data_IF_345344763895
#
_entry.id   IF_345344763895
#
_cell.length_a   1.000
_cell.length_b   1.000
_cell.length_c   1.000
_cell.angle_alpha   90.00
_cell.angle_beta   90.00
_cell.angle_gamma   90.00
#
_symmetry.space_group_name_H-M   'P 1'
#
loop_
_entity.id
_entity.type
_entity.pdbx_description
1 polymer ?
#
# COMPACT_ATOMS: atom_id res chain seq x y z
N UNK A 1 26.05 0.91 11.85
CA UNK A 1 26.50 1.96 10.46
C UNK A 1 26.97 0.95 9.42
N UNK A 2 27.83 -0.11 9.70
CA UNK A 2 28.27 -0.52 8.54
C UNK A 2 27.55 -1.54 7.45
N UNK A 3 26.82 -2.57 8.43
CA UNK A 3 25.90 -2.87 8.17
C UNK A 3 24.43 -2.66 7.00
N UNK A 4 23.85 -1.15 7.86
CA UNK A 4 23.27 -0.11 7.06
C UNK A 4 23.90 0.39 5.72
N UNK A 5 25.04 0.16 5.76
CA UNK A 5 25.75 0.60 4.09
C UNK A 5 26.01 -0.25 2.82
N UNK A 6 26.38 -1.76 3.77
CA UNK A 6 26.82 -2.63 3.23
C UNK A 6 24.88 -3.24 2.36
N UNK A 7 24.09 -3.32 3.14
CA UNK A 7 22.40 -3.52 2.78
C UNK A 7 22.04 -2.30 1.53
N UNK A 8 22.30 -1.25 2.24
CA UNK A 8 21.91 0.00 1.14
C UNK A 8 22.43 0.00 -0.19
N UNK A 9 24.12 -0.33 -0.54
CA UNK A 9 24.80 -0.61 -1.40
C UNK A 9 24.15 -2.39 -2.37
N UNK A 10 24.06 -3.41 -1.94
CA UNK A 10 23.43 -4.41 -2.11
C UNK A 10 22.04 -4.10 -2.84
N UNK A 11 20.66 -3.31 -2.16
CA UNK A 11 19.87 -2.75 -2.50
C UNK A 11 19.83 -1.88 -4.06
N UNK A 12 21.41 -0.87 -4.14
CA UNK A 12 21.08 -0.37 -5.29
C UNK A 12 21.35 -1.25 -6.61
N UNK A 13 22.03 -2.79 -6.20
CA UNK A 13 22.13 -3.54 -6.82
C UNK A 13 20.83 -4.34 -7.62
N UNK A 14 19.97 -4.77 -6.47
CA UNK A 14 18.86 -6.15 -6.65
C UNK A 14 17.77 -5.13 -7.21
N UNK A 15 17.47 -3.42 -6.57
CA UNK A 15 16.46 -2.48 -6.92
C UNK A 15 17.14 -1.78 -8.02
N UNK A 16 17.81 -1.73 -9.01
CA UNK A 16 18.10 -0.95 -10.01
C UNK A 16 17.70 -0.33 -10.82
N UNK A 17 16.08 0.14 -10.66
CA UNK A 17 15.19 0.84 -10.83
C UNK A 17 14.33 1.60 -10.01
N UNK A 18 14.95 1.32 -8.61
CA UNK A 18 14.21 1.97 -7.70
C UNK A 18 15.05 2.61 -6.67
N UNK A 19 14.63 3.38 -5.77
CA UNK A 19 15.72 4.06 -4.63
C UNK A 19 15.36 3.72 -3.54
N UNK A 20 16.42 2.99 -2.72
CA UNK A 20 15.95 2.69 -1.07
C UNK A 20 16.93 3.38 -0.48
N UNK A 21 16.28 4.44 0.31
CA UNK A 21 17.39 5.05 1.32
C UNK A 21 18.06 4.76 2.15
N UNK A 22 19.09 5.32 2.42
CA UNK A 22 19.67 4.71 3.73
C UNK A 22 18.83 4.61 4.96
N UNK A 23 18.50 3.48 5.66
CA UNK A 23 17.90 2.87 7.14
C UNK A 23 16.53 2.75 6.29
N UNK A 24 15.90 2.41 5.32
CA UNK A 24 14.87 1.43 4.58
C UNK A 24 15.00 0.09 5.06
N UNK A 25 14.60 -0.65 4.99
CA UNK A 25 14.48 -2.43 5.19
C UNK A 25 13.42 -2.89 4.03
N UNK A 26 13.33 -3.76 3.63
CA UNK A 26 13.16 -4.62 2.43
C UNK A 26 12.93 -6.17 2.72
N UNK A 27 12.43 -6.74 3.21
CA UNK A 27 12.27 -8.44 3.70
C UNK A 27 11.42 -9.02 2.63
N UNK A 28 11.88 -10.08 1.95
CA UNK A 28 11.27 -10.92 1.18
C UNK A 28 9.64 -10.05 0.49
N UNK A 29 10.11 -8.78 -0.33
CA UNK A 29 9.49 -7.95 -1.07
C UNK A 29 9.38 -7.99 -2.34
N UNK A 30 8.89 -7.45 -3.50
CA UNK A 30 9.30 -7.03 -4.64
C UNK A 30 9.15 -5.49 -4.75
N UNK A 31 9.63 -5.20 -5.43
CA UNK A 31 9.68 -3.44 -5.98
C UNK A 31 9.48 -3.18 -7.65
N UNK A 32 8.77 -2.80 -7.76
CA UNK A 32 7.85 -2.18 -9.17
C UNK A 32 9.37 -1.39 -9.69
N UNK A 33 9.30 -0.85 -10.81
CA UNK A 33 10.06 0.09 -11.46
C UNK A 33 9.84 1.80 -10.51
N UNK A 34 10.84 2.51 -10.51
CA UNK A 34 10.85 4.30 -10.12
C UNK A 34 10.08 4.03 -8.61
N UNK A 35 9.87 2.99 -7.83
CA UNK A 35 9.62 2.75 -6.51
C UNK A 35 10.44 3.79 -5.42
N UNK A 36 10.16 4.66 -4.48
CA UNK A 36 10.96 5.58 -3.61
C UNK A 36 11.02 4.89 -2.29
N UNK A 37 11.62 4.07 -1.25
CA UNK A 37 11.42 4.29 -0.48
C UNK A 37 12.27 4.81 0.74
N UNK A 38 11.78 5.83 1.26
CA UNK A 38 12.18 6.57 2.06
C UNK A 38 12.76 6.15 3.64
N UNK A 39 13.98 6.97 4.44
CA UNK A 39 14.46 6.24 5.48
C UNK A 39 14.03 5.82 6.36
N UNK A 40 14.07 4.71 7.52
CA UNK A 40 12.98 3.73 8.14
C UNK A 40 12.00 3.22 7.71
N UNK A 41 11.77 3.78 6.16
CA UNK A 41 10.31 2.64 5.71
C UNK A 41 11.05 1.26 5.98
N UNK A 42 9.78 0.63 6.47
CA UNK A 42 9.94 -0.96 6.70
C UNK A 42 8.87 -1.89 5.49
N UNK A 43 9.41 -2.52 4.75
CA UNK A 43 8.57 -3.37 3.97
C UNK A 43 8.65 -4.56 4.20
N UNK A 44 7.74 -5.38 4.51
CA UNK A 44 8.08 -7.15 4.89
C UNK A 44 6.75 -7.71 4.11
N UNK A 45 7.13 -8.74 3.11
CA UNK A 45 6.15 -10.01 2.65
C UNK A 45 5.48 -9.01 1.70
N UNK A 46 5.71 -8.13 0.80
CA UNK A 46 4.91 -6.98 0.02
C UNK A 46 5.36 -6.88 -1.28
N UNK A 47 4.32 -6.49 -1.78
CA UNK A 47 4.30 -6.64 -3.71
C UNK A 47 4.57 -4.41 -4.03
N UNK A 48 5.16 -3.88 -4.20
CA UNK A 48 4.79 -2.52 -4.23
C UNK A 48 4.73 -2.08 -6.19
N UNK A 49 4.07 -1.70 -6.39
CA UNK A 49 3.66 -1.15 -7.89
C UNK A 49 4.63 -0.16 -8.06
N UNK A 50 4.88 0.17 -9.77
CA UNK A 50 5.79 1.26 -10.07
C UNK A 50 5.39 2.68 -9.48
N UNK A 51 6.46 3.54 -9.57
CA UNK A 51 5.88 4.95 -9.28
C UNK A 51 5.41 5.33 -7.84
N UNK A 52 5.52 4.33 -6.93
CA UNK A 52 4.88 4.44 -5.82
C UNK A 52 6.06 4.29 -4.58
N UNK A 53 5.34 5.36 -4.03
CA UNK A 53 6.63 6.18 -2.56
C UNK A 53 6.11 5.67 -0.99
N UNK A 54 6.74 5.80 -0.57
CA UNK A 54 6.80 5.30 1.14
C UNK A 54 7.46 5.89 2.24
N UNK A 55 6.84 6.97 2.51
CA UNK A 55 8.34 8.17 3.40
C UNK A 55 8.76 7.15 4.83
N UNK A 56 9.00 8.09 5.66
CA UNK A 56 9.84 7.54 6.18
C UNK A 56 8.79 7.11 7.91
N UNK A 57 9.60 6.29 8.64
CA UNK A 57 9.19 5.99 9.63
C UNK A 57 7.66 4.86 9.30
N UNK A 58 6.73 4.46 8.07
CA UNK A 58 6.06 3.55 7.76
C UNK A 58 6.63 2.18 7.77
N UNK A 59 5.66 1.36 8.08
CA UNK A 59 5.90 0.10 8.42
C UNK A 59 4.39 -0.29 7.95
N UNK A 60 5.07 -1.31 6.59
CA UNK A 60 3.95 -1.79 5.67
C UNK A 60 4.71 -3.69 5.79
N UNK A 61 3.54 -4.61 5.99
CA UNK A 61 3.33 -6.05 6.37
C UNK A 61 2.62 -6.23 5.52
N UNK A 62 3.35 -7.52 4.91
CA UNK A 62 1.86 -7.99 3.82
C UNK A 62 0.99 -7.57 3.07
N UNK A 63 1.57 -6.79 2.45
CA UNK A 63 0.61 -6.02 1.49
C UNK A 63 0.53 -6.21 0.01
N UNK A 64 -0.03 -6.20 -1.04
CA UNK A 64 -0.34 -5.51 -1.93
C UNK A 64 -0.37 -4.41 -2.24
N UNK A 65 0.16 -3.20 -2.87
CA UNK A 65 0.65 -1.87 -3.02
C UNK A 65 0.54 -1.49 -4.63
N UNK A 66 -0.89 -1.00 -5.29
CA UNK A 66 -0.50 -0.70 -6.79
C UNK A 66 0.30 0.70 -7.16
N UNK A 67 0.71 0.52 -8.28
CA UNK A 67 1.12 1.77 -8.92
C UNK A 67 0.59 2.66 -8.67
N UNK A 68 1.80 3.90 -8.43
CA UNK A 68 1.16 5.72 -8.68
C UNK A 68 0.89 5.36 -6.97
N UNK A 69 0.91 5.19 -5.56
CA UNK A 69 0.61 5.10 -4.40
C UNK A 69 1.86 6.66 -3.80
N UNK A 70 1.08 6.96 -3.11
CA UNK A 70 1.50 8.13 -2.08
C UNK A 70 1.53 7.40 -0.87
N UNK A 71 2.08 7.26 -0.24
CA UNK A 71 2.12 6.92 1.38
C UNK A 71 2.98 7.64 2.31
N UNK A 72 2.38 8.34 2.63
CA UNK A 72 3.27 9.81 4.06
C UNK A 72 3.66 8.71 5.08
N UNK A 73 4.11 9.88 5.36
CA UNK A 73 5.68 9.31 7.22
C UNK A 73 4.29 8.30 7.76
N UNK A 74 4.89 7.60 8.69
CA UNK A 74 4.37 7.17 9.51
C UNK A 74 3.25 6.29 9.60
N UNK A 75 3.19 5.69 8.55
CA UNK A 75 1.77 4.93 7.89
C UNK A 75 2.23 3.49 8.16
N UNK A 76 0.95 2.79 9.19
CA UNK A 76 1.00 1.22 9.19
C UNK A 76 0.16 0.19 8.71
N UNK A 77 0.65 -0.26 8.07
CA UNK A 77 -0.19 -1.28 6.80
C UNK A 77 -0.14 -2.92 7.41
N UNK A 78 -1.17 -3.60 7.53
CA UNK A 78 -0.75 -4.81 7.77
C UNK A 78 -0.94 -5.29 9.54
N UNK A 79 -1.61 -4.34 10.20
CA UNK A 79 -1.90 -4.73 12.08
C UNK A 79 -2.64 -5.97 12.30
N UNK A 80 -1.92 -7.17 12.67
CA UNK A 80 -2.51 -7.78 13.10
C UNK A 80 -3.31 -8.21 14.58
N UNK A 81 -4.13 -9.16 14.23
CA UNK A 81 -5.29 -8.91 15.61
C UNK A 81 -4.48 -10.40 15.91
N UNK A 82 -5.09 -10.25 17.71
CA UNK A 82 -4.69 -11.28 18.70
C UNK A 82 -6.37 -12.15 18.67
N UNK A 83 -6.13 -13.59 19.37
CA UNK A 83 -7.76 -13.86 19.44
C UNK A 83 -7.93 -13.52 21.19
N UNK A 84 -9.40 -12.88 20.75
CA UNK A 84 -9.79 -12.04 22.12
C UNK A 84 -10.84 -13.06 22.57
N UNK A 85 -11.28 -14.40 22.19
CA UNK A 85 -11.73 -15.86 22.68
C UNK A 85 -11.53 -16.31 23.62
N UNK A 86 -10.15 -16.30 23.59
CA UNK A 86 -9.36 -16.88 24.39
C UNK A 86 -8.98 -16.83 25.70
N UNK A 87 -8.40 -17.50 27.29
CA UNK A 87 -8.13 -17.32 28.04
C UNK A 87 -6.88 -15.92 28.30
N UNK A 88 -6.04 -16.01 27.24
CA UNK A 88 -4.94 -14.88 27.02
C UNK A 88 -4.76 -14.18 25.79
N UNK A 89 -4.71 -13.36 25.36
CA UNK A 89 -4.52 -12.77 23.79
C UNK A 89 -2.91 -12.78 24.03
N UNK A 90 -1.90 -13.10 24.33
CA UNK A 90 -0.79 -13.44 24.68
C UNK A 90 -0.25 -15.00 23.73
N UNK A 91 0.32 -14.72 22.69
CA UNK A 91 0.95 -16.07 21.71
C UNK A 91 1.02 -17.29 22.66
N UNK A 92 1.91 -17.00 23.71
CA UNK A 92 2.43 -18.16 24.39
C UNK A 92 1.31 -19.23 24.37
N UNK A 93 0.24 -18.99 24.93
CA UNK A 93 -1.21 -19.46 25.46
C UNK A 93 -1.62 -20.30 23.96
N UNK A 94 -1.32 -19.97 22.33
CA UNK A 94 -1.95 -20.32 21.73
C UNK A 94 -1.56 -20.58 20.47
N UNK A 95 0.03 -20.49 19.97
CA UNK A 95 0.80 -20.00 19.11
C UNK A 95 2.51 -20.83 19.51
N UNK A 96 2.51 -21.96 18.82
CA UNK A 96 3.60 -22.40 19.28
C UNK A 96 5.31 -22.34 18.65
N UNK A 97 4.51 -20.92 17.09
CA UNK A 97 5.73 -20.70 16.39
C UNK A 97 5.81 -19.18 16.70
N UNK A 98 5.15 -18.97 17.70
CA UNK A 98 5.61 -17.07 18.13
C UNK A 98 7.27 -17.29 18.12
N UNK A 99 7.35 -15.48 18.69
CA UNK A 99 8.63 -15.63 18.75
C UNK A 99 9.54 -15.43 20.22
N UNK A 100 8.66 -15.64 21.02
CA UNK A 100 9.14 -15.23 22.36
C UNK A 100 9.67 -16.96 23.07
N UNK A 101 10.45 -16.57 24.22
CA UNK A 101 11.74 -17.25 24.23
C UNK A 101 11.09 -19.15 24.70
N UNK A 102 9.43 -18.90 25.22
CA UNK A 102 8.95 -19.76 25.73
C UNK A 102 7.18 -20.32 25.20
N UNK A 103 6.66 -21.10 25.81
CA UNK A 103 5.22 -21.87 24.98
C UNK A 103 5.26 -22.37 25.80
N UNK A 104 3.54 -22.24 26.25
CA UNK A 104 2.35 -22.94 26.65
C UNK A 104 2.00 -24.28 26.05
N UNK A 105 2.05 -24.47 24.90
CA UNK A 105 1.12 -25.12 23.87
C UNK A 105 2.32 -25.43 23.26
N UNK A 106 2.01 -26.91 23.12
CA UNK A 106 3.10 -28.23 22.37
C UNK A 106 2.68 -27.51 20.32
N UNK A 107 1.65 -27.22 20.53
CA UNK A 107 0.85 -26.77 19.21
C UNK A 107 0.19 -25.91 18.81
N UNK A 108 0.61 -25.24 17.96
CA UNK A 108 -0.73 -23.53 17.29
C UNK A 108 -1.97 -24.05 17.54
N UNK A 109 -3.15 -23.34 18.26
CA UNK A 109 -4.39 -23.33 18.33
C UNK A 109 -4.87 -22.41 17.52
N UNK A 110 -4.41 -21.83 17.30
CA UNK A 110 -4.81 -20.79 16.44
C UNK A 110 -3.83 -20.33 15.10
N UNK A 111 -4.60 -20.17 13.94
CA UNK A 111 -4.30 -19.73 12.62
C UNK A 111 -3.85 -18.35 12.74
N UNK A 112 -2.65 -17.86 12.48
CA UNK A 112 -2.10 -16.70 12.55
C UNK A 112 -2.02 -16.00 11.12
N UNK A 113 -3.07 -16.53 10.33
CA UNK A 113 -3.24 -16.13 8.79
C UNK A 113 -3.27 -14.67 8.65
N UNK A 114 -2.57 -14.04 8.61
CA UNK A 114 -2.27 -12.26 8.50
C UNK A 114 -3.10 -12.38 7.05
N UNK A 115 -4.19 -12.04 6.89
CA UNK A 115 -4.40 -11.79 5.48
C UNK A 115 -3.99 -10.78 5.00
N UNK A 116 -3.46 -10.70 3.76
CA UNK A 116 -2.57 -9.89 2.78
C UNK A 116 -3.88 -8.74 2.57
N UNK A 117 -3.47 -7.34 2.91
CA UNK A 117 -3.87 -6.06 2.49
C UNK A 117 -3.82 -5.41 0.96
N UNK A 118 -4.72 -4.89 0.64
CA UNK A 118 -4.94 -5.02 -0.80
C UNK A 118 -5.06 -3.37 -0.96
N UNK A 119 -3.80 -2.62 -1.73
CA UNK A 119 -3.88 -1.45 -2.31
C UNK A 119 -4.25 -1.02 -3.42
N UNK A 120 -5.33 -0.36 -3.74
CA UNK A 120 -5.45 -0.43 -5.31
C UNK A 120 -4.29 0.73 -5.30
N UNK A 121 -4.25 0.98 -7.50
CA UNK A 121 -3.30 1.83 -7.78
C UNK A 121 -4.05 3.75 -7.56
N UNK A 122 -3.43 4.38 -7.64
CA UNK A 122 -3.57 5.91 -7.20
C UNK A 122 -3.70 6.20 -5.85
N UNK A 123 -3.44 5.52 -4.84
CA UNK A 123 -3.92 5.75 -3.54
C UNK A 123 -3.38 6.97 -2.75
N UNK A 124 -3.73 7.31 -2.37
CA UNK A 124 -3.11 8.51 -1.10
C UNK A 124 -3.74 8.25 0.64
N UNK A 125 -2.32 7.61 0.70
CA UNK A 125 -2.52 7.88 2.18
C UNK A 125 -1.68 8.90 3.49
N UNK A 126 -2.49 9.54 3.92
CA UNK A 126 -2.02 10.76 4.89
C UNK A 126 -1.08 9.80 5.52
N UNK A 127 -0.38 10.88 6.35
CA UNK A 127 0.54 10.66 7.88
C UNK A 127 0.09 9.95 8.52
N UNK A 128 0.36 8.99 9.58
CA UNK A 128 0.22 8.49 10.71
C UNK A 128 -1.24 7.90 10.59
N UNK A 129 -1.40 7.38 9.36
CA UNK A 129 -2.55 6.43 9.11
C UNK A 129 -2.23 4.66 9.57
N UNK A 130 -3.78 4.40 9.94
CA UNK A 130 -3.24 2.86 10.84
C UNK A 130 -4.46 1.78 9.98
N UNK A 131 -4.22 0.85 9.30
CA UNK A 131 -4.70 -0.35 8.41
C UNK A 131 -4.35 -1.65 8.75
N UNK A 132 -5.49 -1.92 9.17
CA UNK A 132 -5.63 -3.12 9.59
C UNK A 132 -5.89 -4.12 8.81
N UNK A 133 -4.47 -5.35 9.23
CA UNK A 133 -4.52 -6.26 7.72
C UNK A 133 -5.91 -7.33 7.53
N UNK A 134 -5.61 -7.39 6.12
CA UNK A 134 -6.93 -7.86 5.17
C UNK A 134 -7.51 -7.42 4.45
N UNK A 135 -7.50 -5.63 4.99
CA UNK A 135 -8.11 -4.58 4.29
C UNK A 135 -8.11 -4.40 2.58
N UNK A 136 -9.19 -3.84 2.22
CA UNK A 136 -9.11 -3.56 0.47
C UNK A 136 -8.99 -2.28 0.37
N UNK A 137 -8.24 -1.16 -0.08
CA UNK A 137 -8.20 0.14 -0.13
C UNK A 137 -8.26 -0.03 -1.81
N UNK A 138 -9.66 0.64 -2.31
CA UNK A 138 -9.78 0.75 -3.71
C UNK A 138 -9.27 1.81 -4.62
N UNK A 139 -8.95 1.42 -5.61
CA UNK A 139 -8.21 2.34 -6.70
C UNK A 139 -8.56 4.15 -6.53
N UNK A 140 -7.62 4.98 -6.89
CA UNK A 140 -8.02 6.20 -6.32
C UNK A 140 -8.78 6.89 -5.16
N UNK A 141 -8.73 5.65 -4.17
CA UNK A 141 -8.67 6.33 -2.70
C UNK A 141 -7.93 7.22 -2.13
N UNK A 142 -8.49 8.13 -1.02
CA UNK A 142 -7.63 8.84 0.01
C UNK A 142 -8.08 8.56 1.19
N UNK A 143 -7.51 8.45 1.80
CA UNK A 143 -7.16 8.52 3.45
C UNK A 143 -6.66 9.08 4.35
N UNK A 144 -7.41 10.19 4.64
CA UNK A 144 -7.01 11.11 5.72
C UNK A 144 -6.38 10.77 6.37
N UNK A 145 -5.14 11.86 6.76
CA UNK A 145 -4.25 11.66 7.96
C UNK A 145 -4.74 11.23 9.27
N UNK A 146 -3.97 10.35 9.67
CA UNK A 146 -3.93 9.90 10.96
C UNK A 146 -5.56 8.87 11.53
N UNK A 147 -5.94 8.44 10.08
CA UNK A 147 -7.03 7.59 10.64
C UNK A 147 -6.76 6.22 10.90
N UNK A 148 -7.56 5.33 11.33
CA UNK A 148 -7.46 4.05 11.85
C UNK A 148 -8.79 3.21 10.41
N UNK A 149 -7.96 2.41 9.77
CA UNK A 149 -9.03 2.23 8.65
C UNK A 149 -9.16 0.61 9.18
N UNK A 150 -10.59 0.14 9.32
CA UNK A 150 -11.17 -1.23 9.73
C UNK A 150 -11.61 -1.78 9.10
N UNK A 151 -12.19 -0.79 7.79
CA UNK A 151 -12.96 -1.91 6.92
C UNK A 151 -12.54 -1.29 5.43
N UNK A 152 -13.22 -2.07 4.70
CA UNK A 152 -12.93 -1.73 3.10
C UNK A 152 -12.72 -0.81 2.83
N UNK A 153 -12.33 -0.22 1.81
CA UNK A 153 -12.41 1.88 0.93
C UNK A 153 -13.07 1.54 -0.06
N UNK A 154 -13.92 2.06 -0.87
CA UNK A 154 -14.48 2.04 -1.98
C UNK A 154 -13.76 3.23 -2.94
N UNK A 155 -12.93 2.76 -3.65
CA UNK A 155 -12.63 3.19 -4.96
C UNK A 155 -13.19 4.64 -5.04
N UNK A 156 -11.85 5.46 -5.37
CA UNK A 156 -12.39 6.79 -5.36
C UNK A 156 -12.41 7.66 -4.49
N UNK A 157 -12.96 6.82 -3.24
CA UNK A 157 -13.60 7.67 -2.06
C UNK A 157 -12.83 8.46 -1.45
N UNK A 158 -13.03 9.21 -0.61
CA UNK A 158 -12.15 9.82 0.52
C UNK A 158 -12.48 9.34 2.02
N UNK A 159 -11.43 9.15 2.88
CA UNK A 159 -12.15 8.33 4.28
C UNK A 159 -11.13 9.09 5.50
N UNK A 160 -11.63 9.04 6.51
CA UNK A 160 -10.90 9.60 7.73
C UNK A 160 -11.49 9.38 8.97
N UNK A 161 -10.69 9.32 10.15
CA UNK A 161 -11.33 9.58 11.44
C UNK A 161 -10.73 8.47 12.00
N UNK A 162 -11.27 8.00 13.42
CA UNK A 162 -10.98 7.09 13.99
C UNK A 162 -12.50 6.30 14.89
N UNK A 163 -13.05 4.89 14.18
CA UNK A 163 -12.50 4.53 13.09
C UNK A 163 -12.67 5.19 12.04
N UNK A 164 -11.96 5.24 10.54
CA UNK A 164 -12.13 5.92 9.43
C UNK A 164 -13.39 5.40 8.90
N UNK A 165 -14.58 6.65 8.78
CA UNK A 165 -15.49 6.33 7.91
C UNK A 165 -15.45 7.28 6.55
N UNK A 166 -16.41 6.95 5.36
CA UNK A 166 -16.58 7.85 4.04
C UNK A 166 -16.97 9.38 4.62
N UNK A 167 -16.12 10.03 3.84
CA UNK A 167 -16.27 11.54 4.04
C UNK A 167 -16.70 12.35 2.83
N UNK A 168 -16.45 11.95 1.55
CA UNK A 168 -16.80 12.22 0.42
C UNK A 168 -16.46 11.46 -1.00
N UNK A 169 -17.26 11.58 -2.17
CA UNK A 169 -15.91 11.06 -3.29
C UNK A 169 -15.03 11.86 -3.49
N UNK A 170 -14.13 11.85 -4.71
CA UNK A 170 -13.28 12.71 -4.93
C UNK A 170 -13.67 12.97 -6.29
N UNK A 171 -14.64 12.60 -7.10
CA UNK A 171 -15.12 13.22 -8.58
C UNK A 171 -16.61 12.71 -8.26
N UNK A 172 -17.48 12.91 -9.11
CA UNK A 172 -19.10 12.82 -9.10
C UNK A 172 -18.97 11.19 -9.81
N UNK A 173 -19.78 10.40 -9.34
CA UNK A 173 -20.19 9.15 -9.60
C UNK A 173 -19.96 8.84 -11.07
N UNK A 174 -20.36 9.31 -12.07
CA UNK A 174 -19.97 8.98 -12.96
C UNK A 174 -18.09 9.12 -13.56
N UNK A 175 -17.84 9.68 -13.19
CA UNK A 175 -15.95 10.46 -13.29
C UNK A 175 -15.53 9.14 -12.50
N UNK A 176 -15.81 8.26 -11.51
CA UNK A 176 -15.15 7.25 -10.43
C UNK A 176 -15.49 6.25 -11.36
N UNK A 177 -16.53 6.04 -11.86
CA UNK A 177 -16.54 4.89 -12.67
C UNK A 177 -16.17 4.98 -14.25
N UNK A 178 -15.33 5.87 -15.16
CA UNK A 178 -14.98 6.22 -16.36
C UNK A 178 -13.80 6.22 -16.12
N UNK A 179 -13.19 6.57 -14.82
CA UNK A 179 -11.72 6.78 -14.55
C UNK A 179 -11.37 5.27 -13.77
N UNK A 180 -12.02 4.52 -13.23
CA UNK A 180 -12.04 2.73 -12.96
C UNK A 180 -12.05 2.14 -14.12
N UNK A 181 -12.44 2.44 -14.90
CA UNK A 181 -12.64 1.45 -16.07
C UNK A 181 -11.93 1.53 -16.85
N UNK A 182 -11.13 2.63 -17.05
CA UNK A 182 -9.90 2.96 -17.98
C UNK A 182 -8.72 2.17 -17.85
N UNK A 183 -8.77 2.18 -16.15
CA UNK A 183 -6.90 1.47 -15.56
C UNK A 183 -6.31 1.97 -16.43
N UNK A 184 -6.27 3.24 -16.34
CA UNK A 184 -5.01 3.99 -16.85
C UNK A 184 -3.53 3.72 -16.30
N UNK A 185 -3.63 3.20 -15.04
CA UNK A 185 -2.44 2.94 -14.37
C UNK A 185 -2.00 1.99 -14.86
N UNK A 186 -2.28 0.97 -16.00
CA UNK A 186 -2.13 0.34 -16.22
C UNK A 186 -1.28 0.56 -17.90
N UNK A 187 -1.49 1.47 -18.61
CA UNK A 187 -1.27 2.34 -19.36
C UNK A 187 0.14 2.65 -19.40
N UNK A 188 1.16 2.55 -21.13
CA UNK A 188 2.47 2.63 -21.05
C UNK A 188 2.62 3.92 -21.04
N UNK A 189 3.39 4.49 -19.96
CA UNK A 189 4.30 5.26 -19.77
C UNK A 189 4.70 6.78 -20.78
N UNK A 190 4.71 6.21 -22.08
CA UNK A 190 4.98 6.84 -23.51
C UNK A 190 3.41 7.87 -23.43
N UNK A 191 2.65 7.20 -23.92
CA UNK A 191 1.05 7.61 -24.19
C UNK A 191 0.65 8.21 -22.58
N UNK A 192 0.87 7.89 -21.72
CA UNK A 192 0.40 8.88 -20.33
C UNK A 192 1.80 10.43 -20.89
N UNK A 193 2.79 10.30 -21.34
CA UNK A 193 3.54 11.60 -21.22
C UNK A 193 2.62 12.20 -22.31
N UNK A 194 2.32 11.36 -23.55
CA UNK A 194 1.80 12.61 -24.45
C UNK A 194 0.66 13.68 -24.25
N UNK A 195 -0.33 12.29 -22.73
CA UNK A 195 -1.49 12.99 -22.20
C UNK A 195 -1.10 14.27 -21.11
N UNK A 196 0.11 14.18 -21.03
CA UNK A 196 0.27 14.86 -19.84
C UNK A 196 -0.31 16.02 -19.48
N UNK A 197 -0.65 16.99 -20.59
CA UNK A 197 -1.12 18.57 -20.68
C UNK A 197 -2.99 18.29 -20.32
N UNK A 198 -3.18 16.99 -20.22
CA UNK A 198 -4.64 16.90 -19.48
C UNK A 198 -4.76 16.71 -18.38
N UNK A 199 -3.94 15.93 -17.52
CA UNK A 199 -3.82 15.69 -15.97
C UNK A 199 -4.71 16.28 -15.04
N UNK A 200 -4.56 17.46 -15.12
CA UNK A 200 -5.71 18.32 -14.18
C UNK A 200 -6.81 18.31 -14.85
N UNK A 201 -7.77 17.81 -16.01
CA UNK A 201 -8.80 17.46 -16.06
C UNK A 201 -8.93 16.61 -16.55
N UNK A 202 -9.48 15.63 -15.60
CA UNK A 202 -9.52 14.09 -15.56
C UNK A 202 -10.80 13.55 -16.80
N UNK A 203 -11.96 14.53 -17.01
CA UNK A 203 -12.80 13.98 -17.51
C UNK A 203 -12.47 14.07 -19.21
N UNK A 204 -11.60 15.15 -19.86
CA UNK A 204 -10.48 15.18 -20.63
C UNK A 204 -9.77 14.13 -20.99
N UNK A 205 -8.85 13.66 -20.09
CA UNK A 205 -8.13 13.17 -19.68
C UNK A 205 -8.54 10.78 -19.91
N UNK A 206 -9.94 11.51 -19.44
CA UNK A 206 -9.97 9.87 -20.29
C UNK A 206 -10.77 9.57 -21.48
N UNK A 207 -11.53 10.83 -22.00
CA UNK A 207 -11.99 10.67 -23.29
C UNK A 207 -10.82 10.99 -23.58
N UNK A 208 -9.77 11.42 -23.91
CA UNK A 208 -8.24 11.18 -24.84
C UNK A 208 -7.50 9.96 -24.41
N UNK A 209 -7.35 9.31 -23.81
CA UNK A 209 -6.93 8.04 -23.65
C UNK A 209 -7.51 6.92 -24.22
N UNK A 210 -8.77 6.78 -24.43
CA UNK A 210 -9.99 5.70 -25.01
C UNK A 210 -9.58 6.55 -26.48
N UNK A 211 -9.55 7.60 -27.07
CA UNK A 211 -9.20 7.91 -28.50
C UNK A 211 -8.22 7.21 -28.60
N UNK A 212 -7.07 7.12 -28.37
CA UNK A 212 -5.59 6.85 -28.07
C UNK A 212 -6.22 5.20 -28.20
N UNK A 213 -6.24 4.83 -26.93
CA UNK A 213 -7.19 2.96 -27.34
C UNK A 213 -7.27 2.57 -28.41
N UNK A 214 -8.26 3.88 -29.04
CA UNK A 214 -9.20 3.01 -30.38
C UNK A 214 -8.22 3.02 -31.40
N UNK A 215 -7.15 3.95 -31.42
CA UNK A 215 -6.45 3.56 -32.69
C UNK A 215 -5.19 2.47 -32.46
N UNK A 216 -5.10 1.90 -31.43
CA UNK A 216 -3.86 1.12 -31.32
C UNK A 216 -4.56 -0.44 -31.21
N UNK A 217 -5.80 -0.35 -31.53
CA UNK A 217 -6.82 -1.68 -32.39
C UNK A 217 -6.74 -1.76 -33.66
#
# INVERSE_FOLDING_TARGET
MLKAFIKSLLYKFKYSQSVVHLGAEVHSSSLGKNVVLFSRAQVTGCDIGSYSYIQSGSTVTNACIGPYCSIASDVNIGLANHPMSFISTNPVFYDSTQPLPDSFVAASKHSNNLERTEVGADVWIGQGVSIKAGIKIGVGSVVGAGAIVTRDVEPYSVVGGVPATFLKWRFPPKLCSLLHESKWWNTDTTVLRKLSKYFDDPEVFVAKLQEVKLKDV
#
